data_IF_350649620979
#
_entry.id   IF_350649620979
#
_cell.length_a   1.000
_cell.length_b   1.000
_cell.length_c   1.000
_cell.angle_alpha   90.00
_cell.angle_beta   90.00
_cell.angle_gamma   90.00
#
_symmetry.space_group_name_H-M   'P 1'
#
loop_
_entity.id
_entity.type
_entity.pdbx_description
1 polymer ?
#
# COMPACT_ATOMS: atom_id res chain seq x y z
N UNK A 1 8.78 -14.88 -15.29
CA UNK A 1 8.94 -13.65 -14.78
C UNK A 1 10.04 -13.22 -14.37
N UNK A 2 10.53 -12.29 -15.10
CA UNK A 2 11.87 -11.73 -14.84
C UNK A 2 11.23 -10.11 -13.82
N UNK A 3 11.69 -9.81 -12.87
CA UNK A 3 11.59 -8.41 -12.19
C UNK A 3 12.48 -7.84 -13.00
N UNK A 4 12.14 -6.11 -13.47
CA UNK A 4 12.94 -5.78 -13.83
C UNK A 4 13.73 -5.25 -12.59
N UNK A 5 14.58 -4.68 -12.35
CA UNK A 5 15.82 -4.35 -11.25
C UNK A 5 15.08 -2.87 -12.10
N UNK A 6 14.74 -1.94 -10.96
CA UNK A 6 14.53 -0.63 -11.22
C UNK A 6 15.47 -0.04 -10.48
N UNK A 7 16.88 0.73 -10.83
CA UNK A 7 17.91 1.18 -10.13
C UNK A 7 17.01 2.16 -8.79
N UNK A 8 17.51 2.56 -7.56
CA UNK A 8 17.39 3.40 -6.42
C UNK A 8 15.66 2.87 -6.00
N UNK A 9 15.03 1.73 -6.29
CA UNK A 9 13.70 1.56 -5.81
C UNK A 9 14.06 0.06 -4.69
N UNK A 10 13.49 0.50 -3.41
CA UNK A 10 13.66 -1.31 -2.62
C UNK A 10 12.35 -1.89 -2.25
N UNK A 11 12.37 -3.14 -2.52
CA UNK A 11 11.12 -3.74 -2.76
C UNK A 11 11.02 -4.40 -1.29
N UNK A 12 9.53 -3.92 -0.77
CA UNK A 12 9.44 -4.21 0.49
C UNK A 12 8.89 -5.67 0.56
N UNK A 13 8.70 -6.71 1.43
CA UNK A 13 7.97 -7.81 1.85
C UNK A 13 6.56 -7.29 2.58
N UNK A 14 5.80 -8.11 1.99
CA UNK A 14 4.02 -7.73 2.13
C UNK A 14 4.10 -7.75 3.76
N UNK A 15 3.04 -6.76 4.19
CA UNK A 15 2.41 -7.16 5.54
C UNK A 15 1.87 -8.35 5.25
N UNK A 16 1.34 -9.09 7.48
CA UNK A 16 0.68 -10.12 7.11
C UNK A 16 -0.66 -10.15 6.73
N UNK A 17 -0.75 -11.73 6.28
CA UNK A 17 -2.31 -11.01 5.43
C UNK A 17 -3.51 -11.00 6.32
N UNK A 18 -3.42 -10.92 8.03
CA UNK A 18 -4.83 -11.18 8.34
C UNK A 18 -4.65 -9.27 8.33
N UNK A 19 -3.50 -8.66 8.39
CA UNK A 19 -3.39 -7.31 8.76
C UNK A 19 -4.07 -6.85 7.08
N UNK A 20 -3.65 -7.11 5.92
CA UNK A 20 -4.55 -6.85 4.76
C UNK A 20 -5.90 -7.14 5.13
N UNK A 21 -6.48 -8.48 5.40
CA UNK A 21 -7.94 -8.56 5.72
C UNK A 21 -8.94 -7.50 6.55
N UNK A 22 -7.85 -7.43 7.79
CA UNK A 22 -8.06 -6.14 8.36
C UNK A 22 -8.23 -4.61 7.47
N UNK A 23 -7.62 -4.23 6.94
CA UNK A 23 -7.47 -3.44 5.90
C UNK A 23 -8.28 -3.02 5.05
N UNK A 24 -8.55 -4.17 4.47
CA UNK A 24 -9.55 -4.39 3.48
C UNK A 24 -10.95 -4.03 3.77
N UNK A 25 -11.41 -4.88 4.82
CA UNK A 25 -12.64 -4.53 5.98
C UNK A 25 -12.69 -3.22 5.79
N UNK A 26 -11.80 -2.62 6.80
CA UNK A 26 -11.87 -1.44 6.75
C UNK A 26 -12.41 0.02 6.12
N UNK A 27 -11.36 -0.08 5.17
CA UNK A 27 -11.51 0.82 4.14
C UNK A 27 -12.28 0.30 2.55
N UNK A 28 -13.00 -0.77 3.02
CA UNK A 28 -13.65 -1.37 2.14
C UNK A 28 -12.78 -1.22 0.26
N UNK A 29 -11.45 -2.15 0.91
CA UNK A 29 -10.67 -2.11 -0.16
C UNK A 29 -11.02 -3.51 -1.43
N UNK A 30 -10.33 -3.63 -2.43
CA UNK A 30 -10.09 -4.58 -3.04
C UNK A 30 -8.16 -5.07 -2.52
N UNK A 31 -8.43 -6.61 -2.78
CA UNK A 31 -7.08 -7.34 -1.77
C UNK A 31 -6.12 -6.91 -2.25
N UNK A 32 -5.60 -6.27 -3.17
CA UNK A 32 -4.19 -5.73 -4.27
C UNK A 32 -4.18 -4.40 -3.30
N UNK A 33 -5.25 -3.34 -3.43
CA UNK A 33 -4.99 -2.23 -2.36
C UNK A 33 -5.26 -2.28 -1.12
N UNK A 34 -5.63 -3.19 -0.51
CA UNK A 34 -5.37 -3.56 0.76
C UNK A 34 -4.30 -4.07 1.36
N UNK A 35 -3.39 -4.46 0.56
CA UNK A 35 -2.47 -5.23 0.66
C UNK A 35 -0.79 -3.93 0.77
N UNK A 36 -1.44 -3.28 -0.21
CA UNK A 36 -0.26 -1.92 -0.28
C UNK A 36 -0.52 -1.32 0.94
N UNK A 37 -1.52 -1.05 1.03
CA UNK A 37 -2.23 0.24 2.44
C UNK A 37 -1.32 -0.85 3.73
N UNK A 38 -2.11 -2.21 4.30
CA UNK A 38 -1.40 -2.57 4.87
C UNK A 38 -0.17 -2.88 5.70
N UNK A 39 0.79 -3.01 3.87
CA UNK A 39 2.11 -2.52 4.00
C UNK A 39 2.63 -1.71 4.07
N UNK A 40 1.89 -0.42 3.74
CA UNK A 40 2.78 1.21 4.15
C UNK A 40 2.75 1.29 5.72
N UNK A 41 1.34 0.72 6.53
CA UNK A 41 1.29 0.79 8.08
C UNK A 41 2.15 0.05 8.95
N UNK A 42 2.38 -1.20 8.16
CA UNK A 42 3.54 -1.75 8.78
C UNK A 42 4.66 -1.43 8.77
N UNK A 43 5.29 -0.93 7.98
CA UNK A 43 6.27 -0.36 7.56
C UNK A 43 6.56 1.69 7.89
N UNK A 44 5.76 1.75 8.19
CA UNK A 44 5.36 3.37 9.00
C UNK A 44 5.71 4.10 7.63
N UNK A 45 5.54 3.88 6.47
CA UNK A 45 4.90 4.76 5.05
C UNK A 45 3.49 5.61 5.04
N UNK A 46 3.83 7.14 5.33
CA UNK A 46 2.89 7.35 5.40
C UNK A 46 2.06 8.26 4.31
N UNK A 47 3.25 8.08 3.24
CA UNK A 47 3.34 9.23 2.04
C UNK A 47 3.07 8.01 0.36
N UNK A 48 1.93 8.23 -0.42
CA UNK A 48 2.12 7.26 -1.16
C UNK A 48 1.90 8.09 -2.38
N UNK A 49 2.79 7.44 -3.52
CA UNK A 49 2.74 7.93 -5.02
C UNK A 49 1.69 7.34 -6.07
N UNK A 50 0.70 7.65 -6.09
CA UNK A 50 -0.23 6.80 -6.64
C UNK A 50 -1.80 8.36 -7.46
N UNK A 51 -2.08 7.22 -8.23
CA UNK A 51 -3.22 8.08 -9.16
C UNK A 51 -4.82 7.16 -9.12
N UNK A 52 -4.61 5.86 -8.08
CA UNK A 52 -5.42 5.34 -7.46
C UNK A 52 -6.25 6.32 -6.37
N UNK A 53 -7.65 6.49 -6.95
CA UNK A 53 -8.52 7.00 -5.83
C UNK A 53 -8.88 6.41 -4.53
N UNK A 54 -8.76 4.91 -4.55
CA UNK A 54 -9.36 4.18 -3.71
C UNK A 54 -8.68 4.00 -2.09
N UNK A 55 -7.15 4.72 -2.94
CA UNK A 55 -6.11 4.56 -1.52
C UNK A 55 -6.11 6.44 -0.94
N UNK A 56 -7.12 7.11 -1.59
CA UNK A 56 -7.59 8.07 -0.36
C UNK A 56 -8.21 7.99 0.41
N UNK A 57 -8.37 9.11 1.13
CA UNK A 57 -9.06 8.89 2.72
C UNK A 57 -8.75 7.60 3.84
N UNK A 58 -7.29 6.76 3.34
CA UNK A 58 -6.85 6.03 4.49
C UNK A 58 -6.18 6.58 5.58
N UNK A 59 -6.84 7.59 6.89
CA UNK A 59 -6.31 8.33 7.74
C UNK A 59 -4.83 8.49 8.27
N UNK A 60 -4.49 7.23 7.71
CA UNK A 60 -2.85 6.83 7.99
C UNK A 60 -1.93 7.50 6.34
N UNK A 61 -2.44 7.28 5.40
CA UNK A 61 -1.78 7.14 4.00
C UNK A 61 -1.99 8.49 3.45
N UNK A 62 -1.22 9.38 3.41
CA UNK A 62 -1.21 10.43 1.85
C UNK A 62 -1.26 10.17 0.40
N UNK A 63 -1.78 10.54 0.03
CA UNK A 63 -1.23 10.46 -2.03
C UNK A 63 -0.34 11.85 -1.73
N UNK A 64 0.64 11.74 -2.25
CA UNK A 64 1.24 12.63 -3.16
C UNK A 64 1.40 12.90 -4.77
N UNK A 65 0.73 14.52 -4.92
CA UNK A 65 1.35 14.78 -6.41
C UNK A 65 2.57 14.28 -6.62
N UNK A 66 2.73 14.02 -8.33
CA UNK A 66 4.26 13.66 -9.19
C UNK A 66 4.32 15.08 -10.23
#
# INVERSE_FOLDING_TARGET
MKLIEIPDCTVLPNARYSEMIEIMRKFNLLPNDAIIAATCKAWGITRIATFDADLEGIGFLNSVDL
#
